data_IF_969003175248
#
_entry.id   IF_969003175248
#
_cell.length_a   1.000
_cell.length_b   1.000
_cell.length_c   1.000
_cell.angle_alpha   90.00
_cell.angle_beta   90.00
_cell.angle_gamma   90.00
#
_symmetry.space_group_name_H-M   'P 1'
#
loop_
_entity.id
_entity.type
_entity.pdbx_description
1 polymer ?
#
# COMPACT_ATOMS: atom_id res chain seq x y z
N UNK A 1 7.84 -24.39 14.41
CA UNK A 1 6.63 -23.83 13.52
C UNK A 1 7.21 -22.84 12.76
N UNK A 2 7.09 -22.79 11.67
CA UNK A 2 7.51 -21.18 11.11
C UNK A 2 6.09 -20.37 11.40
N UNK A 3 6.28 -19.13 11.70
CA UNK A 3 5.06 -18.64 12.01
C UNK A 3 4.77 -17.76 10.93
N UNK A 4 3.53 -18.19 10.28
CA UNK A 4 2.82 -17.46 9.22
C UNK A 4 2.64 -16.06 9.48
N UNK A 5 3.14 -15.11 9.18
CA UNK A 5 2.30 -13.42 8.71
C UNK A 5 1.76 -13.62 7.26
N UNK A 6 0.56 -13.04 7.63
CA UNK A 6 -0.05 -12.94 7.02
C UNK A 6 -0.32 -11.22 5.83
N UNK A 7 -0.62 -11.06 4.92
CA UNK A 7 -0.49 -10.27 4.23
C UNK A 7 -0.99 -9.23 5.32
N UNK A 8 -2.73 -9.41 5.37
CA UNK A 8 -3.39 -8.35 6.52
C UNK A 8 -2.69 -7.92 7.82
N UNK A 9 -1.76 -8.79 8.14
CA UNK A 9 -0.89 -8.71 9.34
C UNK A 9 0.32 -8.06 9.49
N UNK A 10 0.69 -7.81 8.14
CA UNK A 10 1.71 -6.99 7.41
C UNK A 10 1.15 -5.55 7.30
N UNK A 11 0.38 -5.05 6.60
CA UNK A 11 -0.76 -3.94 6.51
C UNK A 11 -1.04 -3.19 8.15
N UNK A 12 -1.57 -4.47 8.84
CA UNK A 12 -1.73 -3.70 10.15
C UNK A 12 -0.84 -3.04 10.74
N UNK A 13 0.15 -4.02 10.49
CA UNK A 13 1.72 -3.15 11.55
C UNK A 13 2.14 -1.97 10.62
N UNK A 14 2.52 -2.14 9.31
CA UNK A 14 2.53 -0.57 8.84
C UNK A 14 1.65 0.46 8.97
N UNK A 15 0.29 0.21 9.35
CA UNK A 15 -0.78 1.34 9.48
C UNK A 15 -0.24 1.71 11.08
N UNK A 16 -0.28 0.92 12.34
CA UNK A 16 0.28 1.24 13.23
C UNK A 16 1.74 2.34 13.64
N UNK A 17 2.20 1.36 12.76
CA UNK A 17 4.26 2.21 12.87
C UNK A 17 3.16 3.65 11.94
N UNK A 18 2.91 3.62 11.03
CA UNK A 18 2.54 5.20 10.54
C UNK A 18 1.92 5.93 11.68
N UNK A 19 0.92 5.42 12.20
CA UNK A 19 -0.12 6.27 12.89
C UNK A 19 0.45 6.62 14.10
N UNK A 20 1.09 5.71 14.87
CA UNK A 20 2.71 6.03 16.00
C UNK A 20 3.21 7.67 15.54
N UNK A 21 2.87 7.93 14.60
CA UNK A 21 4.03 9.41 14.54
C UNK A 21 2.97 10.65 14.69
N UNK A 22 1.87 10.20 15.09
CA UNK A 22 0.61 11.49 14.38
C UNK A 22 -0.76 11.35 15.55
N UNK A 23 -0.27 10.20 16.40
CA UNK A 23 -1.48 9.75 17.85
C UNK A 23 -0.49 10.95 18.74
N UNK A 24 -2.34 11.40 19.78
CA UNK A 24 -1.92 12.15 21.18
C UNK A 24 -0.58 12.18 21.74
N UNK A 25 -0.72 10.92 21.87
CA UNK A 25 0.98 10.69 22.74
C UNK A 25 1.70 9.69 21.91
N UNK A 26 2.17 10.56 20.95
CA UNK A 26 3.35 10.05 20.02
C UNK A 26 4.19 9.39 20.51
N UNK A 27 5.09 8.16 19.89
CA UNK A 27 6.40 8.20 20.20
C UNK A 27 7.18 8.76 19.24
N UNK A 28 8.78 9.40 20.13
CA UNK A 28 9.44 9.88 19.52
C UNK A 28 10.76 9.16 18.78
N UNK A 29 10.37 9.14 17.70
CA UNK A 29 11.36 8.54 16.67
C UNK A 29 12.39 9.49 16.10
N UNK A 30 13.73 8.82 16.05
CA UNK A 30 15.12 9.53 15.37
C UNK A 30 15.73 8.58 14.45
N UNK A 31 15.51 8.88 12.82
CA UNK A 31 16.83 8.08 12.34
C UNK A 31 18.03 8.43 12.29
N UNK A 32 18.61 7.42 12.36
CA UNK A 32 20.28 7.23 12.31
C UNK A 32 20.93 6.99 11.44
N UNK A 33 22.27 7.16 11.36
CA UNK A 33 23.09 6.56 10.44
C UNK A 33 24.84 6.59 11.29
N UNK A 34 25.46 5.65 10.72
CA UNK A 34 26.39 5.33 11.75
C UNK A 34 27.28 4.45 10.33
N UNK A 35 28.71 3.61 11.30
CA UNK A 35 29.60 2.98 11.06
C UNK A 35 30.12 3.12 9.15
N UNK A 36 30.83 4.56 9.10
CA UNK A 36 31.69 4.72 7.74
C UNK A 36 32.49 4.07 6.78
N UNK A 37 32.91 2.48 7.92
CA UNK A 37 33.62 2.73 7.48
C UNK A 37 33.58 0.86 7.07
N UNK A 38 34.34 0.13 6.38
CA UNK A 38 33.15 -1.21 5.37
C UNK A 38 33.88 -1.94 6.96
N UNK A 39 32.37 -2.49 6.66
CA UNK A 39 32.67 -4.31 7.34
C UNK A 39 33.85 -5.42 6.89
N UNK A 40 34.75 -5.51 8.20
CA UNK A 40 35.47 -6.61 8.29
C UNK A 40 35.66 -7.51 9.32
N UNK A 41 36.07 -8.51 8.65
CA UNK A 41 36.11 -9.63 9.77
C UNK A 41 36.51 -9.76 10.91
N UNK A 42 37.24 -8.34 11.06
CA UNK A 42 38.47 -8.51 12.21
C UNK A 42 37.53 -7.85 13.16
N UNK A 43 36.72 -7.30 12.95
CA UNK A 43 35.39 -6.49 13.85
C UNK A 43 34.23 -6.83 13.94
N UNK A 44 33.88 -6.83 12.78
CA UNK A 44 32.17 -7.19 12.43
C UNK A 44 31.81 -8.75 12.60
N UNK A 45 32.97 -9.43 12.51
CA UNK A 45 32.80 -11.07 12.66
C UNK A 45 33.34 -11.50 11.54
N UNK A 46 33.69 -13.32 11.59
CA UNK A 46 34.32 -13.92 11.04
C UNK A 46 33.53 -13.90 8.99
N UNK A 47 34.48 -13.20 8.24
CA UNK A 47 34.09 -13.46 6.58
C UNK A 47 33.13 -12.08 6.33
N UNK A 48 32.75 -11.12 7.20
CA UNK A 48 31.76 -10.03 7.30
C UNK A 48 32.52 -9.11 6.09
N UNK A 49 32.12 -8.49 4.98
CA UNK A 49 32.34 -7.35 4.23
C UNK A 49 31.19 -6.61 3.56
N UNK A 50 31.25 -5.91 2.67
CA UNK A 50 29.96 -5.33 2.02
C UNK A 50 28.89 -5.62 1.80
N UNK A 51 29.49 -6.75 1.13
CA UNK A 51 28.72 -7.70 0.22
C UNK A 51 28.11 -8.89 0.56
N UNK A 52 28.54 -8.97 2.25
CA UNK A 52 28.23 -9.93 3.35
C UNK A 52 28.48 -9.59 4.44
N UNK A 53 27.49 -8.32 4.89
CA UNK A 53 27.07 -7.74 5.85
C UNK A 53 26.56 -8.95 6.93
N UNK A 54 27.38 -8.96 8.57
CA UNK A 54 26.69 -9.12 9.42
C UNK A 54 25.12 -9.31 9.70
N UNK A 55 24.53 -10.10 10.14
CA UNK A 55 23.05 -9.87 10.46
C UNK A 55 23.10 -9.11 11.76
N UNK A 56 22.24 -8.35 11.98
CA UNK A 56 22.23 -7.98 13.16
C UNK A 56 21.45 -8.95 14.07
N UNK A 57 22.08 -8.93 15.50
CA UNK A 57 21.39 -9.45 16.53
C UNK A 57 20.85 -8.65 17.64
N UNK A 58 19.92 -9.34 17.84
CA UNK A 58 18.90 -8.67 19.46
C UNK A 58 19.88 -9.20 20.32
N UNK A 59 20.83 -8.26 20.69
CA UNK A 59 21.78 -8.70 21.64
C UNK A 59 21.94 -7.14 22.14
N UNK A 60 22.45 -7.31 23.51
CA UNK A 60 22.97 -5.81 24.32
C UNK A 60 24.03 -5.44 23.78
N UNK A 61 24.90 -6.23 22.71
CA UNK A 61 26.22 -6.18 22.77
C UNK A 61 26.11 -5.31 21.04
N UNK A 62 25.37 -5.95 20.30
CA UNK A 62 24.84 -5.28 19.25
C UNK A 62 24.40 -3.61 19.54
N UNK A 63 22.99 -3.95 20.22
CA UNK A 63 22.69 -2.33 20.55
C UNK A 63 23.91 -1.36 21.21
N UNK A 64 24.41 -2.18 21.76
CA UNK A 64 26.10 -1.08 22.18
C UNK A 64 26.78 -0.48 21.03
N UNK A 65 27.00 -2.00 20.10
CA UNK A 65 27.55 -1.50 18.45
C UNK A 65 27.23 -0.36 18.34
N UNK A 66 25.52 -0.23 18.27
CA UNK A 66 24.79 0.68 17.11
C UNK A 66 25.06 1.98 17.56
N UNK A 67 24.66 2.23 19.00
CA UNK A 67 25.14 3.36 19.62
C UNK A 67 26.31 3.95 19.73
N UNK A 68 27.43 2.93 19.91
CA UNK A 68 28.44 3.56 19.37
C UNK A 68 29.15 3.96 18.09
N UNK A 69 29.12 3.37 17.26
CA UNK A 69 28.90 3.75 15.87
C UNK A 69 28.04 4.67 15.23
N UNK A 70 27.19 5.09 15.94
CA UNK A 70 26.08 6.64 15.41
C UNK A 70 27.15 7.97 14.68
N UNK A 71 26.62 8.64 13.99
CA UNK A 71 27.47 9.46 13.77
C UNK A 71 26.63 10.61 13.99
N UNK A 72 25.22 10.70 13.31
CA UNK A 72 24.23 11.47 13.17
C UNK A 72 23.17 10.60 13.45
N UNK A 73 22.15 11.47 14.33
CA UNK A 73 20.33 11.06 14.38
C UNK A 73 19.57 12.15 14.05
N UNK A 74 18.66 11.96 13.39
CA UNK A 74 17.47 13.19 13.16
C UNK A 74 15.82 12.77 13.30
N UNK A 75 15.06 13.57 14.34
CA UNK A 75 14.01 13.30 14.84
C UNK A 75 13.47 12.55 13.74
N UNK A 76 11.99 12.75 13.09
CA UNK A 76 11.30 12.12 12.14
C UNK A 76 9.99 12.48 12.19
N UNK A 77 9.84 13.52 11.25
CA UNK A 77 8.13 14.25 11.70
C UNK A 77 7.38 13.21 11.00
N UNK A 78 5.97 13.00 11.33
CA UNK A 78 5.07 12.31 10.60
C UNK A 78 5.13 12.50 9.09
N UNK A 79 4.47 14.37 8.55
CA UNK A 79 5.51 14.27 6.98
C UNK A 79 6.78 13.57 6.37
N UNK A 80 7.52 13.13 7.16
CA UNK A 80 8.88 12.15 6.86
C UNK A 80 8.47 10.55 6.40
N UNK A 81 7.23 10.25 6.66
CA UNK A 81 6.83 8.70 6.79
C UNK A 81 5.46 8.57 5.89
N UNK A 82 5.65 7.66 5.01
CA UNK A 82 3.98 7.02 4.31
C UNK A 82 4.33 5.57 3.81
N UNK A 83 2.86 5.58 4.21
CA UNK A 83 2.66 3.68 3.44
C UNK A 83 3.11 3.92 1.60
N UNK A 84 3.39 2.70 1.54
CA UNK A 84 3.70 2.45 0.12
C UNK A 84 3.60 1.28 -0.54
N UNK A 85 3.51 1.45 -1.34
CA UNK A 85 2.84 -0.31 -2.60
C UNK A 85 4.35 -0.64 -3.91
N UNK A 86 4.71 -1.29 -4.31
CA UNK A 86 5.74 -1.58 -5.45
C UNK A 86 5.24 -0.63 -6.15
N UNK A 87 5.84 0.00 -7.07
CA UNK A 87 5.69 0.80 -8.32
C UNK A 87 5.13 -0.30 -9.73
N UNK A 88 4.36 0.24 -9.85
CA UNK A 88 3.84 -0.39 -11.44
C UNK A 88 3.64 0.52 -11.80
N UNK A 89 4.37 0.98 -13.26
CA UNK A 89 4.18 1.83 -14.42
C UNK A 89 3.27 1.26 -15.12
N UNK A 90 2.15 2.34 -15.42
CA UNK A 90 1.35 1.94 -17.11
C UNK A 90 2.38 2.10 -18.00
N UNK A 91 2.01 0.59 -19.22
CA UNK A 91 2.73 0.66 -20.53
C UNK A 91 1.43 0.19 -21.42
N UNK A 92 1.53 0.90 -22.75
CA UNK A 92 0.91 -0.04 -23.64
C UNK A 92 1.12 -1.40 -23.72
N UNK A 93 0.03 -2.35 -24.62
CA UNK A 93 0.13 -3.63 -24.55
C UNK A 93 0.59 -5.04 -23.66
N UNK A 94 0.49 -3.76 -22.76
CA UNK A 94 0.69 -4.98 -20.82
C UNK A 94 -0.79 -5.32 -20.29
N UNK A 95 -0.43 -6.56 -20.23
CA UNK A 95 -1.71 -7.18 -19.13
C UNK A 95 -1.52 -7.14 -17.75
N UNK A 96 -2.36 -6.32 -16.97
CA UNK A 96 -3.04 -6.12 -15.78
C UNK A 96 -3.85 -7.03 -15.35
N UNK A 97 -3.44 -7.41 -14.16
CA UNK A 97 -4.38 -8.39 -13.20
C UNK A 97 -5.67 -7.60 -13.09
N UNK A 98 -6.96 -8.30 -12.98
CA UNK A 98 -7.80 -7.51 -12.47
C UNK A 98 -7.86 -8.12 -10.85
N UNK A 99 -8.52 -6.82 -10.25
CA UNK A 99 -9.29 -7.17 -8.97
C UNK A 99 -9.95 -8.09 -8.48
N UNK A 100 -10.04 -9.16 -8.25
CA UNK A 100 -10.51 -10.18 -7.03
C UNK A 100 -10.25 -10.66 -5.69
N UNK A 101 -11.13 -10.47 -4.77
CA UNK A 101 -11.40 -11.12 -3.38
C UNK A 101 -10.70 -12.18 -3.14
N UNK A 102 -10.92 -13.38 -4.06
CA UNK A 102 -10.90 -14.81 -3.63
C UNK A 102 -9.62 -15.36 -4.32
N UNK A 103 -8.56 -14.49 -4.99
CA UNK A 103 -7.32 -15.07 -5.25
C UNK A 103 -6.26 -16.20 -4.23
N UNK A 104 -6.12 -17.21 -4.20
CA UNK A 104 -5.89 -18.21 -4.10
C UNK A 104 -4.40 -19.22 -4.79
N UNK A 105 -3.54 -20.15 -4.06
CA UNK A 105 -3.08 -20.90 -4.70
C UNK A 105 -3.75 -21.89 -5.79
N UNK A 106 -5.20 -21.96 -5.59
CA UNK A 106 -6.31 -22.76 -6.30
C UNK A 106 -7.04 -21.86 -7.17
N UNK A 107 -6.74 -20.32 -7.63
CA UNK A 107 -7.54 -19.44 -7.90
C UNK A 107 -6.87 -18.42 -8.16
N UNK A 108 -5.74 -18.89 -9.35
CA UNK A 108 -4.45 -17.42 -9.43
C UNK A 108 -5.14 -16.56 -10.33
N UNK A 109 -4.23 -15.23 -10.42
CA UNK A 109 -4.22 -14.20 -11.63
C UNK A 109 -4.11 -14.92 -13.00
N UNK A 110 -3.91 -14.24 -13.67
CA UNK A 110 -3.68 -14.29 -15.01
C UNK A 110 -2.25 -14.03 -14.94
N UNK A 111 -1.41 -13.36 -14.20
CA UNK A 111 -0.01 -13.41 -14.09
C UNK A 111 0.30 -14.30 -13.59
N UNK A 112 -0.37 -15.19 -12.58
CA UNK A 112 -0.15 -16.57 -11.83
C UNK A 112 0.29 -15.99 -10.88
N UNK A 113 -0.39 -15.26 -10.18
CA UNK A 113 -0.03 -14.47 -8.33
C UNK A 113 -0.94 -15.40 -8.01
N UNK A 114 -0.60 -16.01 -6.91
CA UNK A 114 -1.68 -16.53 -5.73
C UNK A 114 -2.10 -15.93 -4.71
N UNK A 115 -1.61 -14.40 -4.76
CA UNK A 115 -2.76 -13.50 -3.80
C UNK A 115 -3.15 -12.16 -4.49
N UNK A 116 -3.64 -10.92 -4.08
CA UNK A 116 -4.33 -10.11 -4.30
C UNK A 116 -2.92 -9.31 -4.41
N UNK A 117 -2.22 -8.94 -3.81
CA UNK A 117 -1.07 -7.54 -3.34
C UNK A 117 0.18 -7.99 -4.23
N UNK A 118 0.20 -9.75 -4.50
CA UNK A 118 1.59 -9.60 -5.37
C UNK A 118 0.96 -9.82 -6.85
N UNK A 119 -0.37 -9.40 -7.24
CA UNK A 119 -0.71 -9.53 -8.55
C UNK A 119 -0.94 -7.68 -8.65
N UNK A 120 -0.90 -8.01 -10.60
CA UNK A 120 -0.47 -6.20 -11.28
C UNK A 120 -2.14 -5.66 -11.08
N UNK A 121 -2.65 -5.35 -10.45
CA UNK A 121 -4.15 -4.71 -10.51
C UNK A 121 -4.21 -3.44 -10.10
N UNK A 122 -3.33 -3.12 -10.37
CA UNK A 122 -3.17 -1.26 -10.52
C UNK A 122 -1.85 -1.00 -10.84
N UNK A 123 -1.76 -0.10 -11.42
CA UNK A 123 -0.81 0.38 -12.36
C UNK A 123 -0.92 2.42 -11.73
N UNK A 124 0.32 3.08 -11.87
CA UNK A 124 0.11 4.15 -11.91
C UNK A 124 1.01 5.11 -13.45
N UNK A 125 0.32 5.89 -14.02
CA UNK A 125 0.84 6.57 -15.24
C UNK A 125 1.53 7.51 -15.04
N UNK A 126 2.06 8.08 -16.18
CA UNK A 126 2.57 9.03 -16.16
C UNK A 126 2.57 10.99 -15.56
N UNK A 127 1.44 11.17 -15.59
CA UNK A 127 0.91 12.10 -14.53
C UNK A 127 0.84 11.67 -13.03
N UNK A 128 1.49 10.79 -12.73
CA UNK A 128 1.26 9.88 -11.33
C UNK A 128 -0.46 9.50 -10.80
N UNK A 129 -1.69 9.38 -11.60
CA UNK A 129 -2.76 8.94 -10.82
C UNK A 129 -2.26 7.50 -10.98
N UNK A 130 -3.06 6.82 -10.07
CA UNK A 130 -3.25 5.61 -9.59
C UNK A 130 -4.74 4.98 -10.33
N UNK A 131 -4.64 3.66 -10.50
CA UNK A 131 -6.10 3.30 -11.54
C UNK A 131 -5.81 1.77 -11.05
N UNK A 132 -7.20 1.48 -10.68
CA UNK A 132 -7.34 -0.06 -10.04
C UNK A 132 -7.72 -0.73 -11.23
N UNK A 133 -7.12 -2.00 -11.53
CA UNK A 133 -8.01 -3.02 -12.38
C UNK A 133 -9.50 -3.17 -12.15
N UNK A 134 -10.74 -3.04 -12.46
CA UNK A 134 -11.98 -3.78 -11.95
C UNK A 134 -11.63 -4.65 -12.98
N UNK A 135 -11.95 -5.06 -14.57
CA UNK A 135 -11.60 -5.73 -15.41
C UNK A 135 -10.53 -5.55 -16.12
N UNK A 136 -10.24 -6.91 -16.84
CA UNK A 136 -9.71 -6.72 -17.83
C UNK A 136 -9.44 -7.77 -19.06
N UNK A 137 -10.99 -7.16 -19.13
CA UNK A 137 -11.70 -8.70 -20.37
C UNK A 137 -12.15 -7.53 -20.58
N UNK A 138 -11.63 -7.85 -21.95
CA UNK A 138 -11.91 -6.70 -23.31
C UNK A 138 -13.79 -6.81 -23.89
N UNK A 139 -14.05 -6.41 -24.54
CA UNK A 139 -15.61 -6.10 -24.75
C UNK A 139 -15.70 -7.00 -25.75
N UNK A 140 -17.18 -7.75 -25.55
CA UNK A 140 -17.62 -9.00 -26.63
C UNK A 140 -17.82 -10.11 -25.74
N UNK A 141 -18.03 -11.31 -26.50
CA UNK A 141 -17.96 -12.58 -25.49
C UNK A 141 -16.66 -12.83 -25.17
N UNK A 142 -16.19 -12.47 -24.36
CA UNK A 142 -14.71 -13.06 -23.79
C UNK A 142 -14.85 -12.82 -22.55
N UNK A 143 -14.16 -14.30 -22.35
CA UNK A 143 -13.53 -14.67 -20.42
C UNK A 143 -12.60 -14.28 -20.37
N UNK A 144 -11.49 -14.50 -21.42
CA UNK A 144 -9.74 -13.74 -21.18
C UNK A 144 -9.33 -12.58 -20.72
N UNK A 145 -8.50 -12.57 -20.19
CA UNK A 145 -7.49 -11.00 -20.44
C UNK A 145 -6.99 -10.82 -21.27
N UNK A 146 -6.96 -9.73 -21.61
CA UNK A 146 -6.32 -9.48 -23.25
C UNK A 146 -5.13 -8.01 -22.46
N UNK A 147 -4.28 -7.39 -23.41
CA UNK A 147 -3.31 -6.59 -22.99
C UNK A 147 -3.67 -5.26 -23.12
N UNK A 148 -3.63 -4.65 -22.11
CA UNK A 148 -4.21 -3.01 -22.35
C UNK A 148 -3.85 -2.48 -24.03
N UNK A 149 -5.11 -2.04 -24.41
CA UNK A 149 -5.29 -1.26 -25.54
C UNK A 149 -5.41 0.10 -25.72
N UNK A 150 -4.22 1.42 -26.48
CA UNK A 150 -4.51 2.83 -26.86
C UNK A 150 -3.68 3.67 -25.73
N UNK A 151 -4.29 4.91 -25.07
CA UNK A 151 -3.55 5.53 -24.54
C UNK A 151 -3.45 5.58 -23.30
N UNK A 152 -2.65 5.90 -22.56
CA UNK A 152 -2.13 6.05 -21.28
C UNK A 152 -4.29 6.54 -20.42
N UNK A 153 -4.53 6.19 -19.37
CA UNK A 153 -6.09 6.77 -18.82
C UNK A 153 -5.40 8.31 -18.39
N UNK A 154 -6.89 9.10 -18.55
CA UNK A 154 -6.45 10.13 -17.81
C UNK A 154 -7.86 10.92 -17.10
N UNK A 155 -8.70 9.99 -17.12
CA UNK A 155 -9.75 10.43 -16.06
C UNK A 155 -9.34 9.98 -14.83
N UNK A 156 -10.13 11.13 -14.17
CA UNK A 156 -10.40 11.47 -12.42
C UNK A 156 -11.95 11.47 -12.27
N UNK A 157 -11.97 10.88 -11.27
CA UNK A 157 -13.01 10.73 -10.65
C UNK A 157 -13.82 8.90 -10.11
N UNK A 158 -15.40 9.46 -9.14
CA UNK A 158 -16.10 8.48 -8.78
C UNK A 158 -16.37 7.43 -8.97
N UNK A 159 -16.88 7.49 -10.53
CA UNK A 159 -17.28 6.07 -11.05
C UNK A 159 -16.26 5.24 -12.26
N UNK A 160 -16.33 4.12 -12.18
CA UNK A 160 -16.15 3.29 -12.87
C UNK A 160 -15.82 3.99 -14.61
N UNK A 161 -15.39 3.63 -15.08
CA UNK A 161 -14.94 3.91 -16.81
C UNK A 161 -14.01 2.46 -17.48
N UNK A 162 -14.20 2.73 -18.69
CA UNK A 162 -13.65 1.99 -19.56
C UNK A 162 -12.76 2.58 -20.73
N UNK A 163 -11.94 1.96 -20.57
CA UNK A 163 -10.36 2.49 -21.70
C UNK A 163 -9.52 1.62 -22.03
N UNK A 164 -9.17 1.13 -23.29
CA UNK A 164 -8.46 0.18 -23.47
C UNK A 164 -8.62 -1.03 -23.07
N UNK A 165 -9.71 -1.34 -23.34
CA UNK A 165 -10.37 -2.91 -23.04
C UNK A 165 -10.63 -3.14 -21.43
N UNK A 166 -9.98 -2.13 -20.78
CA UNK A 166 -10.41 -2.24 -19.39
C UNK A 166 -11.55 -1.75 -18.80
N UNK A 167 -12.16 -1.82 -17.71
CA UNK A 167 -12.55 -1.40 -16.27
C UNK A 167 -11.74 -1.17 -15.44
N UNK A 168 -11.95 0.27 -15.36
CA UNK A 168 -11.00 1.08 -14.07
C UNK A 168 -11.47 1.83 -13.24
N UNK A 169 -11.03 1.84 -11.94
CA UNK A 169 -11.27 2.75 -10.83
C UNK A 169 -9.89 3.88 -10.72
N UNK A 170 -10.75 5.02 -10.43
CA UNK A 170 -9.71 5.77 -10.24
C UNK A 170 -9.37 5.96 -8.69
N UNK A 171 -7.86 5.97 -8.09
CA UNK A 171 -7.76 5.67 -6.56
C UNK A 171 -7.56 6.79 -5.63
N UNK A 172 -6.28 7.57 -6.46
CA UNK A 172 -5.69 9.20 -6.22
C UNK A 172 -4.21 9.12 -7.18
N UNK A 173 -4.26 10.47 -7.16
CA UNK A 173 -3.01 11.03 -7.90
C UNK A 173 -1.89 11.42 -6.91
N UNK A 174 -0.75 10.88 -6.84
CA UNK A 174 0.25 11.29 -6.03
C UNK A 174 0.78 12.66 -6.22
N UNK A 175 0.78 13.49 -5.15
CA UNK A 175 0.98 14.82 -5.00
C UNK A 175 2.64 14.96 -5.82
N UNK A 176 2.50 15.99 -6.61
CA UNK A 176 4.37 16.81 -6.66
C UNK A 176 5.33 17.08 -5.40
N UNK A 177 4.74 16.53 -3.86
CA UNK A 177 5.47 17.04 -2.87
C UNK A 177 5.92 15.18 -2.62
N UNK A 178 5.27 14.51 -2.68
CA UNK A 178 4.63 13.10 -2.43
C UNK A 178 5.64 12.49 -3.39
N UNK A 179 5.24 12.72 -4.36
CA UNK A 179 6.35 12.04 -5.57
C UNK A 179 8.20 12.51 -5.70
N UNK A 180 8.50 13.89 -5.38
CA UNK A 180 9.53 14.20 -5.11
C UNK A 180 10.38 13.51 -3.92
N UNK A 181 9.29 13.14 -2.50
CA UNK A 181 10.13 12.71 -1.30
C UNK A 181 10.12 11.32 -1.49
N UNK A 182 8.84 10.21 -2.27
CA UNK A 182 8.98 9.34 -1.49
C UNK A 182 8.67 8.41 -2.85
N UNK A 183 8.36 8.46 -3.88
CA UNK A 183 8.54 7.85 -5.14
C UNK A 183 9.75 7.40 -5.44
N UNK A 184 10.23 6.48 -5.57
CA UNK A 184 11.56 5.64 -6.17
C UNK A 184 11.43 4.71 -7.10
N UNK A 185 12.05 4.31 -7.32
CA UNK A 185 12.28 3.00 -8.80
C UNK A 185 11.88 1.94 -8.72
N UNK A 186 11.15 1.45 -7.48
CA UNK A 186 10.75 0.05 -6.69
C UNK A 186 9.33 0.27 -6.22
N UNK A 187 8.83 1.84 -5.36
CA UNK A 187 8.40 1.71 -4.65
C UNK A 187 7.48 2.89 -4.93
N UNK A 188 5.84 3.29 -4.54
CA UNK A 188 5.43 4.76 -4.68
C UNK A 188 4.06 4.48 -3.77
N UNK A 189 4.49 5.86 -3.43
CA UNK A 189 3.50 6.52 -2.55
C UNK A 189 2.17 6.44 -2.55
N UNK A 190 1.51 5.71 -0.80
CA UNK A 190 -0.36 5.49 -0.93
C UNK A 190 -1.21 7.31 -0.71
N UNK A 191 -1.95 7.78 -1.56
CA UNK A 191 -2.41 8.71 -1.00
C UNK A 191 -3.73 8.40 -0.91
N UNK A 192 -4.95 9.05 -0.25
CA UNK A 192 -6.46 8.91 -0.24
C UNK A 192 -7.08 10.20 -0.81
N UNK A 193 -7.50 9.75 -1.83
CA UNK A 193 -8.63 11.01 -2.31
C UNK A 193 -9.97 10.96 -1.72
N UNK A 194 -10.05 12.21 -1.08
CA UNK A 194 -10.95 12.35 -0.25
C UNK A 194 -12.80 12.22 -1.21
N UNK A 195 -12.67 12.41 -2.19
CA UNK A 195 -13.92 12.56 -2.45
C UNK A 195 -14.11 11.22 -3.33
N UNK A 196 -13.16 10.43 -3.67
CA UNK A 196 -13.36 9.12 -3.87
C UNK A 196 -13.47 8.23 -2.61
N UNK A 197 -12.85 8.57 -1.78
CA UNK A 197 -13.13 8.09 -0.33
C UNK A 197 -14.54 7.91 0.19
N UNK A 198 -14.87 9.33 0.17
CA UNK A 198 -17.00 9.25 0.45
C UNK A 198 -17.95 8.98 -0.60
N UNK A 199 -17.12 8.95 -2.02
CA UNK A 199 -18.26 8.19 -2.87
C UNK A 199 -18.45 6.57 -2.53
N UNK A 200 -17.57 5.80 -1.64
CA UNK A 200 -17.70 4.54 -1.59
C UNK A 200 -18.18 3.85 -0.69
N UNK A 201 -19.41 2.47 -1.40
CA UNK A 201 -20.48 2.00 -0.45
C UNK A 201 -19.88 0.71 0.43
N UNK A 202 -20.11 0.40 1.34
CA UNK A 202 -19.35 -0.71 1.83
C UNK A 202 -20.70 -1.97 1.44
N UNK A 203 -19.84 -3.12 1.17
CA UNK A 203 -20.50 -4.37 0.31
C UNK A 203 -21.06 -3.96 -1.09
N UNK A 204 -21.21 -2.82 -1.99
CA UNK A 204 -21.85 -2.44 -3.06
C UNK A 204 -21.54 -3.74 -4.35
N UNK A 205 -21.78 -4.00 -4.53
CA UNK A 205 -21.23 -4.97 -5.98
C UNK A 205 -21.19 -4.04 -6.61
N UNK A 206 -19.84 -4.06 -7.34
CA UNK A 206 -19.40 -3.37 -8.54
C UNK A 206 -18.93 -3.76 -9.73
N UNK A 207 -18.65 -4.96 -9.70
CA UNK A 207 -17.67 -5.67 -10.81
C UNK A 207 -18.72 -7.45 -11.29
N UNK A 208 -18.51 -7.70 -12.03
CA UNK A 208 -18.98 -9.26 -12.58
C UNK A 208 -17.93 -9.39 -13.33
N UNK A 209 -17.68 -11.25 -13.13
CA UNK A 209 -16.95 -11.94 -13.90
C UNK A 209 -17.66 -13.14 -15.18
N UNK A 210 -17.67 -12.99 -16.90
CA UNK A 210 -18.07 -14.03 -17.12
C UNK A 210 -17.53 -14.99 -17.29
N UNK A 211 -17.47 -15.91 -16.83
CA UNK A 211 -16.86 -17.04 -16.81
C UNK A 211 -16.76 -18.57 -17.64
N UNK A 212 -18.46 -17.89 -17.96
CA UNK A 212 -19.07 -18.80 -19.39
C UNK A 212 -19.34 -18.15 -20.34
N UNK A 213 -19.59 -17.61 -21.34
CA UNK A 213 -19.97 -16.54 -22.55
C UNK A 213 -21.57 -17.62 -22.85
N UNK A 214 -21.93 -18.90 -22.58
CA UNK A 214 -22.77 -20.02 -23.13
C UNK A 214 -23.06 -20.00 -24.81
N UNK A 215 -23.77 -20.88 -24.85
CA UNK A 215 -24.24 -21.35 -26.30
C UNK A 215 -25.63 -20.94 -26.55
N UNK A 216 -26.39 -20.59 -27.72
CA UNK A 216 -27.63 -20.44 -28.00
C UNK A 216 -28.25 -19.77 -27.33
N UNK A 217 -28.01 -18.48 -26.27
CA UNK A 217 -28.58 -17.93 -25.87
C UNK A 217 -29.49 -17.02 -26.30
N UNK A 218 -30.74 -16.95 -26.02
CA UNK A 218 -31.85 -15.78 -26.46
C UNK A 218 -30.99 -14.10 -26.47
N UNK A 219 -30.78 -13.82 -27.61
CA UNK A 219 -30.34 -12.23 -27.63
C UNK A 219 -30.88 -10.85 -26.99
N UNK A 220 -30.48 -10.21 -26.30
CA UNK A 220 -31.67 -9.17 -25.49
C UNK A 220 -30.65 -8.48 -24.22
N UNK A 221 -31.34 -7.94 -23.86
CA UNK A 221 -30.75 -7.15 -21.96
C UNK A 221 -31.68 -8.12 -21.55
N UNK A 222 -31.20 -8.77 -19.92
CA UNK A 222 -31.74 -8.95 -18.81
C UNK A 222 -31.41 -8.13 -17.64
N UNK A 223 -32.20 -8.57 -16.76
CA UNK A 223 -31.75 -8.31 -15.51
C UNK A 223 -31.80 -9.51 -14.50
N UNK A 224 -30.68 -9.54 -13.25
CA UNK A 224 -30.95 -10.94 -12.83
C UNK A 224 -30.97 -10.57 -11.16
N UNK A 225 -31.94 -10.82 -10.35
CA UNK A 225 -31.01 -10.48 -8.91
C UNK A 225 -29.95 -10.87 -8.31
N UNK A 226 -28.87 -10.12 -8.13
CA UNK A 226 -27.52 -10.82 -7.38
C UNK A 226 -28.24 -11.26 -5.63
N UNK A 227 -28.05 -12.69 -5.79
CA UNK A 227 -28.35 -13.61 -4.51
C UNK A 227 -27.02 -13.45 -3.56
N UNK A 228 -27.06 -13.35 -2.29
CA UNK A 228 -26.32 -13.25 -1.23
C UNK A 228 -27.12 -13.29 0.62
N UNK A 229 -25.61 -13.00 1.31
CA UNK A 229 -25.58 -12.80 2.52
C UNK A 229 -26.62 -11.04 2.59
N UNK A 230 -26.60 -10.53 1.36
CA UNK A 230 -27.40 -9.15 1.44
C UNK A 230 -28.27 -9.54 1.00
N UNK A 231 -29.37 -10.29 0.82
CA UNK A 231 -31.00 -10.73 0.24
C UNK A 231 -31.32 -10.89 1.56
N UNK A 232 -30.43 -11.46 2.23
CA UNK A 232 -31.34 -11.55 3.96
C UNK A 232 -31.89 -10.52 4.87
N UNK A 233 -33.05 -9.90 4.76
CA UNK A 233 -33.85 -9.34 5.73
C UNK A 233 -32.91 -8.46 6.55
N UNK A 234 -32.61 -7.32 6.07
CA UNK A 234 -32.23 -6.00 6.91
C UNK A 234 -30.78 -5.64 6.77
N UNK A 235 -30.07 -6.10 6.23
CA UNK A 235 -28.47 -5.78 5.80
C UNK A 235 -28.20 -5.83 4.55
N UNK A 236 -28.17 -5.56 3.85
CA UNK A 236 -28.02 -5.66 1.89
C UNK A 236 -29.22 -5.48 1.38
N UNK A 237 -29.18 -5.07 0.44
CA UNK A 237 -30.65 -5.27 -0.56
C UNK A 237 -30.13 -4.56 -2.30
N UNK A 238 -31.03 -4.89 -2.66
CA UNK A 238 -31.45 -4.78 -4.41
C UNK A 238 -29.84 -4.61 -5.12
N UNK A 239 -28.77 -5.03 -5.10
CA UNK A 239 -28.10 -5.06 -6.01
C UNK A 239 -28.76 -6.45 -7.22
N UNK A 240 -28.93 -5.75 -8.65
CA UNK A 240 -29.06 -6.42 -9.70
C UNK A 240 -27.97 -6.27 -11.13
N UNK A 241 -27.79 -7.18 -11.71
CA UNK A 241 -26.87 -7.38 -12.44
C UNK A 241 -27.63 -7.12 -13.51
N UNK A 242 -27.23 -6.31 -14.21
CA UNK A 242 -27.63 -5.84 -16.10
C UNK A 242 -26.50 -7.44 -17.17
N UNK A 243 -27.22 -8.07 -17.91
CA UNK A 243 -26.88 -9.34 -18.65
C UNK A 243 -26.95 -8.89 -20.00
N UNK A 244 -25.81 -8.37 -20.73
CA UNK A 244 -26.69 -8.05 -21.96
C UNK A 244 -26.08 -9.73 -23.45
N UNK A 245 -26.78 -10.52 -23.92
CA UNK A 245 -26.48 -11.29 -24.76
C UNK A 245 -26.34 -10.83 -25.71
N UNK A 246 -25.50 -10.83 -26.91
CA UNK A 246 -25.21 -10.70 -28.44
C UNK A 246 -24.68 -11.86 -28.90
N UNK A 247 -24.63 -12.09 -30.07
CA UNK A 247 -24.65 -13.30 -31.04
C UNK A 247 -24.92 -14.84 -30.09
N UNK A 248 -25.74 -14.46 -29.58
CA UNK A 248 -26.01 -15.63 -28.79
C UNK A 248 -25.14 -16.32 -27.56
N UNK A 249 -24.53 -15.35 -27.53
CA UNK A 249 -23.57 -15.18 -25.79
C UNK A 249 -23.49 -14.01 -25.23
N UNK A 250 -22.74 -14.20 -23.83
CA UNK A 250 -22.82 -13.21 -22.99
C UNK A 250 -22.05 -12.62 -23.30
N UNK A 251 -22.05 -11.40 -23.43
CA UNK A 251 -20.99 -10.00 -23.01
C UNK A 251 -20.55 -9.73 -22.03
N UNK A 252 -18.87 -9.69 -21.99
CA UNK A 252 -18.16 -8.98 -21.05
C UNK A 252 -18.82 -7.96 -20.24
N UNK A 253 -18.26 -7.97 -19.15
CA UNK A 253 -18.56 -6.69 -17.90
C UNK A 253 -17.76 -5.93 -18.57
N UNK A 254 -18.37 -4.56 -18.36
CA UNK A 254 -18.26 -3.19 -18.73
C UNK A 254 -19.25 -1.87 -18.52
N UNK A 255 -18.97 -0.86 -18.85
CA UNK A 255 -19.43 0.56 -18.59
C UNK A 255 -20.52 0.59 -19.55
N UNK A 256 -20.52 0.23 -20.14
CA UNK A 256 -21.34 0.80 -21.68
C UNK A 256 -22.61 -0.06 -21.42
N UNK A 257 -23.93 0.46 -21.18
CA UNK A 257 -25.18 -0.33 -20.53
C UNK A 257 -25.56 -1.20 -22.06
N UNK A 258 -25.38 -0.60 -23.09
CA UNK A 258 -25.76 -0.84 -24.38
C UNK A 258 -25.27 -1.91 -25.05
N UNK A 259 -23.72 -2.24 -24.73
CA UNK A 259 -23.25 -3.59 -25.51
C UNK A 259 -22.22 -4.42 -24.57
N UNK A 260 -22.39 -4.09 -23.10
CA UNK A 260 -21.91 -5.02 -22.11
C UNK A 260 -22.67 -5.03 -21.00
N UNK A 261 -22.37 -6.49 -20.72
CA UNK A 261 -22.92 -6.80 -19.24
C UNK A 261 -22.54 -5.92 -17.81
N UNK A 262 -23.17 -5.61 -17.27
CA UNK A 262 -23.07 -4.67 -16.12
C UNK A 262 -23.34 -4.95 -14.83
N UNK A 263 -23.72 -3.63 -13.99
CA UNK A 263 -24.32 -3.39 -12.54
C UNK A 263 -25.35 -2.64 -12.95
N UNK A 264 -26.82 -2.88 -12.81
CA UNK A 264 -28.02 -1.95 -12.85
C UNK A 264 -28.00 -0.99 -11.46
N UNK A 265 -27.90 -2.08 -10.56
CA UNK A 265 -27.71 -1.24 -8.99
C UNK A 265 -26.87 -1.92 -8.35
N UNK A 266 -25.65 -1.30 -7.55
CA UNK A 266 -24.93 -1.55 -6.78
C UNK A 266 -25.51 -2.68 -5.32
N UNK A 267 -26.80 -2.46 -4.43
CA UNK A 267 -27.14 -2.45 -3.64
C UNK A 267 -25.99 -2.43 -2.20
N UNK A 268 -26.06 -2.96 -1.12
CA UNK A 268 -24.71 -2.71 -0.41
C UNK A 268 -24.85 -3.87 0.66
N UNK A 269 -23.77 -3.90 1.51
CA UNK A 269 -23.91 -5.01 2.62
C UNK A 269 -23.77 -6.39 2.30
N UNK A 270 -23.06 -6.90 0.95
CA UNK A 270 -22.67 -7.60 0.61
C UNK A 270 -21.16 -7.98 0.75
N UNK A 271 -21.23 -9.47 0.99
CA UNK A 271 -19.97 -10.25 1.63
C UNK A 271 -19.98 -11.66 0.52
N UNK A 272 -20.64 -12.06 0.39
CA UNK A 272 -20.82 -12.81 -1.19
C UNK A 272 -22.04 -12.75 -1.94
N UNK A 273 -21.69 -12.94 -3.70
CA UNK A 273 -22.91 -12.83 -4.65
C UNK A 273 -22.68 -13.90 -5.12
N UNK A 274 -24.54 -14.24 -5.87
CA UNK A 274 -24.06 -15.25 -6.94
C UNK A 274 -25.46 -14.68 -7.74
N UNK A 275 -25.32 -15.00 -9.35
CA UNK A 275 -26.58 -14.49 -10.23
C UNK A 275 -26.13 -16.26 -10.92
N UNK A 276 -28.46 -16.25 -10.78
CA UNK A 276 -29.11 -17.27 -11.06
C UNK A 276 -29.64 -17.14 -12.57
N UNK A 277 -29.25 -17.39 -13.46
CA UNK A 277 -29.96 -17.48 -15.04
C UNK A 277 -30.63 -18.85 -15.55
N UNK A 278 -31.35 -19.51 -14.36
CA UNK A 278 -32.44 -20.14 -15.03
C UNK A 278 -33.84 -19.51 -15.09
N UNK A 279 -34.48 -20.37 -15.92
CA UNK A 279 -35.61 -19.40 -15.84
C UNK A 279 -36.42 -19.19 -14.74
N UNK A 280 -37.13 -18.01 -14.75
CA UNK A 280 -37.70 -17.56 -13.86
C UNK A 280 -36.83 -16.51 -12.81
N UNK A 281 -35.51 -16.63 -12.97
CA UNK A 281 -34.65 -15.58 -12.07
C UNK A 281 -34.03 -14.84 -13.04
N UNK A 282 -34.16 -14.42 -14.19
CA UNK A 282 -34.29 -13.36 -15.14
C UNK A 282 -35.21 -12.68 -15.80
N UNK A 283 -34.73 -11.71 -16.18
CA UNK A 283 -36.09 -10.67 -16.22
C UNK A 283 -36.29 -9.63 -17.60
N UNK A 284 -36.68 -9.20 -18.09
CA UNK A 284 -36.60 -8.14 -19.62
C UNK A 284 -36.58 -6.71 -18.52
N UNK A 285 -37.21 -6.67 -17.66
CA UNK A 285 -36.86 -5.03 -16.80
C UNK A 285 -36.39 -5.15 -15.88
N UNK A 286 -35.41 -3.99 -15.33
CA UNK A 286 -34.95 -3.93 -14.09
C UNK A 286 -35.68 -3.89 -12.84
N UNK A 287 -36.83 -3.82 -12.80
CA UNK A 287 -37.81 -3.40 -11.99
C UNK A 287 -38.11 -5.30 -11.77
N UNK A 288 -37.62 -6.62 -11.99
CA UNK A 288 -37.43 -7.97 -11.89
C UNK A 288 -39.21 -8.19 -11.72
N UNK A 289 -39.94 -7.48 -12.95
CA UNK A 289 -41.76 -8.08 -12.88
C UNK A 289 -41.65 -9.08 -13.74
N UNK A 290 -40.94 -8.69 -15.02
CA UNK A 290 -41.56 -9.59 -16.22
C UNK A 290 -40.39 -10.66 -16.35
N UNK A 291 -40.72 -11.92 -15.73
CA UNK A 291 -39.64 -12.83 -16.44
C UNK A 291 -39.44 -13.21 -17.85
N UNK A 292 -38.14 -13.23 -18.48
CA UNK A 292 -37.68 -13.30 -19.20
C UNK A 292 -36.74 -14.19 -19.10
N UNK A 293 -36.65 -15.45 -19.96
CA UNK A 293 -35.86 -16.85 -19.98
C UNK A 293 -34.54 -16.25 -20.98
N UNK A 294 -33.23 -16.51 -20.56
CA UNK A 294 -32.08 -16.32 -21.73
C UNK A 294 -31.71 -17.27 -22.25
N UNK A 295 -32.69 -18.90 -22.13
CA UNK A 295 -32.30 -19.77 -23.26
C UNK A 295 -31.37 -20.60 -22.92
N UNK A 296 -31.06 -21.38 -24.32
CA UNK A 296 -29.36 -21.80 -24.42
C UNK A 296 -28.74 -22.55 -23.19
N UNK A 297 -27.18 -22.66 -23.01
CA UNK A 297 -27.24 -23.63 -21.88
C UNK A 297 -25.52 -22.84 -22.11
N UNK A 298 -24.73 -22.85 -20.48
CA UNK A 298 -23.37 -23.06 -20.70
C UNK A 298 -23.43 -21.68 -19.87
N UNK A 299 -24.37 -20.69 -19.62
CA UNK A 299 -23.66 -19.43 -19.59
C UNK A 299 -23.85 -19.20 -17.94
N UNK A 300 -22.24 -18.58 -17.54
CA UNK A 300 -21.84 -18.06 -15.91
C UNK A 300 -21.21 -16.90 -15.86
N UNK A 301 -21.67 -16.55 -14.76
CA UNK A 301 -21.14 -15.20 -14.25
C UNK A 301 -21.21 -14.94 -13.13
N UNK A 302 -19.62 -14.70 -12.40
CA UNK A 302 -18.94 -14.58 -11.06
C UNK A 302 -19.78 -13.40 -10.56
N UNK A 303 -19.65 -12.97 -9.52
CA UNK A 303 -19.84 -11.83 -8.72
C UNK A 303 -18.57 -11.40 -7.86
N UNK A 304 -18.16 -10.21 -8.34
CA UNK A 304 -16.97 -9.65 -7.42
C UNK A 304 -17.59 -9.12 -6.15
N UNK A 305 -17.31 -9.40 -5.45
CA UNK A 305 -16.89 -8.37 -3.73
C UNK A 305 -16.00 -7.43 -3.96
N UNK A 306 -16.83 -5.52 -3.68
CA UNK A 306 -15.77 -4.87 -3.68
C UNK A 306 -15.14 -5.43 -2.24
N UNK A 307 -13.81 -4.40 -1.93
CA UNK A 307 -13.13 -4.57 -0.52
C UNK A 307 -13.87 -4.01 0.79
N UNK A 308 -13.71 -4.45 2.03
CA UNK A 308 -14.60 -3.57 2.76
C UNK A 308 -14.35 -2.12 2.88
N UNK A 309 -15.83 -1.52 2.86
CA UNK A 309 -15.62 0.30 2.87
C UNK A 309 -16.25 0.75 1.31
N UNK A 310 -16.45 -0.76 0.45
CA UNK A 310 -16.43 -0.02 -1.03
C UNK A 310 -15.36 -0.16 -1.58
N UNK A 311 -15.27 -0.05 -2.76
CA UNK A 311 -13.95 0.30 -4.22
C UNK A 311 -13.62 2.26 -3.87
N UNK A 312 -12.23 2.02 -3.40
CA UNK A 312 -11.69 3.82 -3.16
C UNK A 312 -11.70 4.37 -2.22
N UNK A 313 -12.22 3.28 -1.00
CA UNK A 313 -13.19 3.36 0.51
C UNK A 313 -11.54 4.16 0.88
N UNK A 314 -10.33 3.08 0.59
CA UNK A 314 -9.52 3.07 1.72
C UNK A 314 -7.99 2.39 0.40
N UNK A 315 -7.23 3.56 -0.04
CA UNK A 315 -6.39 3.01 -1.04
C UNK A 315 -5.00 2.15 0.01
N UNK A 316 -4.63 2.71 1.02
CA UNK A 316 -3.95 1.76 1.79
C UNK A 316 -4.22 0.24 1.91
N UNK A 317 -5.36 0.06 2.40
CA UNK A 317 -6.22 -1.29 2.30
C UNK A 317 -6.28 -1.78 1.18
N UNK A 318 -6.59 -1.34 0.47
CA UNK A 318 -7.02 -1.98 -0.72
C UNK A 318 -6.25 -2.25 -1.86
N UNK A 319 -4.95 -1.04 -2.02
CA UNK A 319 -3.53 -1.45 -2.98
C UNK A 319 -2.55 -2.38 -1.83
N UNK A 320 -2.75 -2.36 -0.57
CA UNK A 320 -2.17 -3.66 0.18
C UNK A 320 -0.91 -2.76 0.71
N UNK A 321 -1.02 -1.38 0.96
CA UNK A 321 0.54 -0.81 1.52
C UNK A 321 0.66 -0.80 2.88
N UNK A 322 1.91 -2.44 2.66
CA UNK A 322 2.20 -3.06 3.52
C UNK A 322 4.08 -2.54 4.16
N UNK A 323 4.43 -1.62 3.09
CA UNK A 323 5.71 -1.15 3.02
C UNK A 323 5.65 0.41 3.61
N UNK A 324 6.08 0.74 4.14
CA UNK A 324 6.70 2.48 4.74
C UNK A 324 7.80 3.22 4.12
N UNK A 325 7.82 3.98 3.62
CA UNK A 325 9.14 4.94 3.31
C UNK A 325 9.40 6.15 4.83
N UNK A 326 10.18 5.47 4.99
CA UNK A 326 10.80 6.88 5.83
C UNK A 326 11.90 7.89 5.01
N UNK A 327 11.49 9.14 4.41
CA UNK A 327 12.53 10.24 4.07
C UNK A 327 13.12 11.06 5.31
N UNK A 328 14.03 11.50 5.28
CA UNK A 328 14.62 12.69 5.85
C UNK A 328 16.04 12.99 5.68
N UNK A 329 16.29 14.24 5.97
CA UNK A 329 17.76 14.71 5.21
C UNK A 329 18.40 15.08 6.39
N UNK A 330 19.67 14.59 6.34
CA UNK A 330 20.89 15.15 7.58
C UNK A 330 21.48 16.27 6.94
N UNK A 331 21.38 17.09 7.97
CA UNK A 331 22.30 18.27 7.72
C UNK A 331 23.11 18.47 8.46
N UNK A 332 24.74 19.09 8.49
CA UNK A 332 25.29 19.62 8.99
C UNK A 332 25.32 20.50 10.35
N UNK A 333 26.17 21.06 11.12
CA UNK A 333 26.17 22.19 11.99
C UNK A 333 26.25 23.38 11.53
N UNK A 334 27.07 23.49 10.21
CA UNK A 334 26.94 24.41 9.08
C UNK A 334 26.06 24.59 8.11
N UNK A 335 25.29 23.77 8.31
CA UNK A 335 23.73 23.99 7.03
C UNK A 335 24.28 23.44 5.68
N UNK A 336 25.33 22.48 5.95
CA UNK A 336 25.42 21.68 4.87
C UNK A 336 24.77 20.35 5.10
N UNK A 337 24.49 19.65 4.16
CA UNK A 337 24.05 18.80 3.97
C UNK A 337 24.99 17.15 4.05
N UNK A 338 24.42 16.42 4.57
CA UNK A 338 25.67 14.69 4.82
C UNK A 338 25.67 14.47 3.30
N UNK A 339 26.51 14.82 2.26
CA UNK A 339 26.77 14.14 1.20
C UNK A 339 26.04 13.13 0.38
N UNK A 340 25.26 12.67 0.05
CA UNK A 340 24.45 11.19 -0.57
C UNK A 340 26.04 10.20 -1.42
N UNK A 341 27.27 10.75 -1.10
CA UNK A 341 28.19 9.94 -1.89
C UNK A 341 28.92 9.67 -0.65
N UNK A 342 28.36 9.71 0.75
CA UNK A 342 29.02 9.02 1.64
C UNK A 342 28.33 7.69 2.49
N UNK A 343 29.25 6.77 1.97
CA UNK A 343 28.65 5.48 2.60
C UNK A 343 28.37 5.58 4.13
N UNK A 344 27.25 4.79 4.56
CA UNK A 344 26.91 4.54 5.86
C UNK A 344 26.02 3.19 5.60
N UNK A 345 26.99 2.24 6.79
CA UNK A 345 26.24 0.49 6.78
C UNK A 345 25.15 1.07 7.85
N UNK A 346 25.14 1.46 9.23
CA UNK A 346 24.55 1.18 9.74
C UNK A 346 23.10 2.23 9.84
N UNK A 347 22.16 2.24 9.43
CA UNK A 347 21.01 2.75 9.52
C UNK A 347 19.81 2.41 9.92
N UNK A 348 19.24 3.04 10.82
CA UNK A 348 18.47 2.32 11.69
C UNK A 348 17.40 4.03 12.66
N UNK A 349 16.06 3.13 13.10
CA UNK A 349 15.46 4.17 14.06
C UNK A 349 15.24 4.03 15.40
N UNK A 350 15.69 4.25 16.16
CA UNK A 350 15.57 4.68 18.38
C UNK A 350 14.31 5.50 17.91
N UNK A 351 13.85 4.62 18.98
CA UNK A 351 12.40 4.78 19.36
C UNK A 351 12.44 5.46 20.96
N UNK A 352 11.85 6.73 21.08
CA UNK A 352 11.54 7.24 22.66
C UNK A 352 13.24 7.44 23.55
N UNK A 353 14.10 7.24 22.76
CA UNK A 353 15.45 7.96 23.17
C UNK A 353 15.30 9.09 24.52
N UNK A 354 16.00 8.27 25.81
CA UNK A 354 16.22 9.16 26.83
C UNK A 354 17.24 10.22 27.43
N UNK A 355 16.72 11.23 28.13
CA UNK A 355 18.28 12.29 28.44
C UNK A 355 18.64 11.43 29.15
N UNK A 356 20.06 11.37 29.31
CA UNK A 356 21.42 11.10 29.77
C UNK A 356 20.84 10.96 31.62
N UNK A 357 20.87 10.20 32.12
CA UNK A 357 20.50 10.15 33.71
C UNK A 357 18.75 9.85 33.69
N UNK A 358 18.25 10.30 33.12
CA UNK A 358 16.50 10.49 33.25
C UNK A 358 15.71 9.10 32.49
N UNK A 359 14.47 9.30 33.10
CA UNK A 359 13.27 8.81 32.24
C UNK A 359 12.91 9.51 30.98
N UNK A 360 13.22 11.07 30.96
CA UNK A 360 12.31 11.77 30.35
C UNK A 360 12.77 11.46 29.34
N UNK A 361 11.80 11.40 27.82
CA UNK A 361 12.18 11.16 26.81
C UNK A 361 12.71 12.51 25.96
N UNK A 362 13.60 12.43 25.55
CA UNK A 362 14.75 13.19 24.70
C UNK A 362 14.28 13.68 23.60
N UNK A 363 14.35 15.19 23.32
CA UNK A 363 13.88 16.11 22.23
C UNK A 363 15.34 16.31 21.41
N UNK A 364 14.82 16.78 19.88
CA UNK A 364 15.86 17.14 19.19
C UNK A 364 17.14 17.80 19.73
N UNK A 365 17.07 18.71 20.34
CA UNK A 365 17.69 19.78 21.33
C UNK A 365 18.63 19.10 22.42
N UNK A 366 17.79 17.87 22.98
CA UNK A 366 18.68 17.11 23.85
C UNK A 366 18.95 15.61 24.19
N UNK A 367 18.61 15.24 22.61
CA UNK A 367 19.37 13.99 22.47
C UNK A 367 20.83 13.99 21.80
N UNK A 368 21.61 13.47 22.43
CA UNK A 368 23.61 13.02 22.47
C UNK A 368 23.49 11.95 22.40
N UNK A 369 24.87 11.83 21.37
CA UNK A 369 25.61 10.65 20.98
C UNK A 369 26.86 11.10 21.48
N UNK A 370 27.22 11.62 22.18
CA UNK A 370 28.54 12.09 22.80
C UNK A 370 28.64 11.91 24.03
N UNK A 371 29.54 11.33 24.74
CA UNK A 371 30.05 10.77 26.26
C UNK A 371 29.55 12.12 26.86
N UNK A 372 28.87 11.82 28.00
CA UNK A 372 28.51 12.94 28.89
C UNK A 372 29.70 12.52 30.19
N UNK A 373 30.36 13.38 30.84
CA UNK A 373 30.80 13.43 32.01
C UNK A 373 29.70 14.43 32.82
N UNK A 374 29.45 13.76 33.98
CA UNK A 374 28.13 14.20 35.14
C UNK A 374 29.15 14.86 36.13
N UNK A 375 29.48 15.68 36.88
CA UNK A 375 29.97 16.23 37.99
C UNK A 375 28.80 16.79 39.04
N UNK A 376 29.32 16.35 39.94
CA UNK A 376 27.90 16.75 41.14
C UNK A 376 28.49 18.24 41.42
N UNK A 377 29.54 18.28 41.48
CA UNK A 377 29.42 20.29 40.93
C UNK A 377 30.97 20.48 40.42
N UNK A 378 30.36 22.17 39.90
CA UNK A 378 31.20 22.37 38.76
C UNK A 378 31.90 23.76 39.44
N UNK A 379 33.39 24.00 39.26
CA UNK A 379 33.81 25.08 39.58
C UNK A 379 33.92 26.36 38.14
N UNK A 380 33.96 27.03 37.82
CA UNK A 380 33.72 27.64 36.70
C UNK A 380 33.02 26.82 34.98
N UNK A 381 33.22 27.60 34.20
CA UNK A 381 32.19 27.15 32.78
C UNK A 381 33.28 26.83 32.04
N UNK A 382 33.34 26.14 31.00
CA UNK A 382 34.32 24.98 30.13
C UNK A 382 33.30 25.66 28.68
N UNK A 383 34.11 25.94 27.52
CA UNK A 383 33.81 26.28 26.31
C UNK A 383 34.26 25.31 25.16
N UNK A 384 32.87 25.22 24.51
CA UNK A 384 33.21 23.97 23.13
C UNK A 384 34.50 24.40 22.65
N UNK A 385 34.89 23.30 22.31
CA UNK A 385 36.15 23.19 21.57
C UNK A 385 38.02 23.00 22.90
N UNK A 386 37.18 23.62 23.58
CA UNK A 386 37.99 23.44 24.63
C UNK A 386 38.95 22.05 25.11
N UNK A 387 40.11 21.93 25.47
CA UNK A 387 40.72 20.60 25.91
C UNK A 387 40.61 20.25 27.52
N UNK A 388 39.77 19.15 27.77
CA UNK A 388 40.36 18.51 29.24
C UNK A 388 40.97 18.06 29.25
N UNK A 389 41.84 17.67 30.25
CA UNK A 389 42.67 16.49 30.29
C UNK A 389 42.35 15.79 32.02
N UNK A 390 42.23 14.87 32.43
CA UNK A 390 42.12 14.23 33.79
C UNK A 390 43.53 13.75 34.19
N UNK A 391 43.91 14.92 35.04
CA UNK A 391 45.47 14.57 35.78
C UNK A 391 45.99 12.95 35.90
N UNK A 392 44.89 11.91 36.67
CA UNK A 392 45.08 10.75 37.22
C UNK A 392 45.46 10.23 36.24
N UNK A 393 44.55 9.68 35.31
CA UNK A 393 44.70 8.90 33.63
C UNK A 393 45.59 9.54 32.57
N UNK A 394 45.40 10.81 32.18
CA UNK A 394 46.08 11.11 31.71
C UNK A 394 45.06 11.21 29.89
N UNK A 395 43.75 10.42 30.69
CA UNK A 395 42.58 11.01 29.57
C UNK A 395 42.60 12.44 28.62
N UNK A 396 42.22 12.12 27.49
CA UNK A 396 41.99 13.86 26.84
C UNK A 396 40.74 13.54 26.31
N UNK A 397 39.85 14.75 26.75
CA UNK A 397 38.58 14.88 25.65
C UNK A 397 38.88 16.57 25.48
N UNK A 398 37.89 16.76 24.05
CA UNK A 398 37.23 18.04 24.04
C UNK A 398 35.93 18.58 24.29
N UNK A 399 35.44 19.63 24.71
CA UNK A 399 34.18 19.73 24.87
C UNK A 399 33.57 19.90 23.45
N UNK A 400 32.44 19.45 23.72
CA UNK A 400 31.47 19.67 22.62
C UNK A 400 30.32 20.79 23.20
N UNK A 401 29.64 20.69 24.31
CA UNK A 401 28.75 21.09 24.81
C UNK A 401 29.29 21.40 26.47
N UNK A 402 29.15 22.47 27.13
CA UNK A 402 28.87 22.47 28.73
C UNK A 402 26.96 22.92 29.52
N UNK A 403 26.81 22.13 30.08
CA UNK A 403 25.39 22.65 30.35
C UNK A 403 25.33 22.56 32.37
N UNK A 404 25.27 23.66 32.80
CA UNK A 404 25.43 23.96 34.21
C UNK A 404 24.28 23.88 35.27
#
# INVERSE_FOLDING_TARGET
>A
MVAIITEKFKLHNAEQFTESFSESSASTYYMFIGKSTEFSGDRDGTGATDTTPPTPLDSVSDEFYFFDQMIAAKKIASSDVINCIPRRDWSNSTTFDMYRDNYSSLNTTDSGASSLYSSTFYFRTSANRVYKVISNIPTGANTAAAAFSGSEPTTEGTSLFTIGGYVLKYMYTISASNATKFLTTDFMPVETDSTVSAAATDGAVESLRVTNVGTGLTNGTYYAAIEGDGSNAGTSSGAIARIVISSNQIQAFGTDASTTSGIHAAGSGYTFGTINLSSGNTFSDNTLTTAAAVGGTGGAIDVIISPKGGHGSNAVKELGAHFVIVNTTFSGAESDDILAGNDFRNVGIVVDPTNFGSSTVATASTVRQTYALKFASVSGTFTPDEKITQASTSAIGKVVEFDS
#
